data_IF_359338684085
#
_entry.id   IF_359338684085
#
_cell.length_a   1.000
_cell.length_b   1.000
_cell.length_c   1.000
_cell.angle_alpha   90.00
_cell.angle_beta   90.00
_cell.angle_gamma   90.00
#
_symmetry.space_group_name_H-M   'P 1'
#
loop_
_entity.id
_entity.type
_entity.pdbx_description
1 polymer ?
#
# COMPACT_ATOMS: atom_id res chain seq x y z
N UNK A 1 -20.22 0.53 26.47
CA UNK A 1 -20.47 2.45 25.89
C UNK A 1 -19.26 2.02 24.54
N UNK A 2 -20.48 1.97 23.32
CA UNK A 2 -19.56 2.26 22.04
C UNK A 2 -18.25 3.22 22.28
N UNK A 3 -17.27 3.14 21.86
CA UNK A 3 -16.99 2.88 20.22
C UNK A 3 -15.10 2.63 19.94
N UNK A 4 -15.06 1.93 19.49
CA UNK A 4 -13.32 1.43 18.75
C UNK A 4 -13.26 1.62 17.30
N UNK A 5 -14.56 1.74 16.79
CA UNK A 5 -14.62 1.63 15.05
C UNK A 5 -13.62 3.04 14.56
N UNK A 6 -13.47 4.06 15.12
CA UNK A 6 -13.01 5.23 14.44
C UNK A 6 -11.85 5.33 14.02
N UNK A 7 -10.70 4.19 14.71
CA UNK A 7 -9.39 4.56 14.41
C UNK A 7 -8.65 3.54 13.04
N UNK A 8 -9.36 2.46 13.05
CA UNK A 8 -9.34 1.71 11.54
C UNK A 8 -10.06 2.29 10.24
N UNK A 9 -10.99 2.41 10.51
CA UNK A 9 -11.76 3.94 9.40
C UNK A 9 -11.43 4.57 9.02
N UNK A 10 -10.68 5.88 9.69
CA UNK A 10 -9.70 6.89 10.16
C UNK A 10 -8.67 6.64 8.83
N UNK A 11 -7.67 5.04 9.37
CA UNK A 11 -6.57 4.83 8.07
C UNK A 11 -7.01 4.95 7.09
N UNK A 12 -8.22 3.58 6.77
CA UNK A 12 -8.31 3.35 5.57
C UNK A 12 -9.07 4.65 4.63
N UNK A 13 -9.55 5.31 4.96
CA UNK A 13 -9.94 6.67 4.60
C UNK A 13 -8.77 7.81 3.97
N UNK A 14 -7.61 8.19 5.00
CA UNK A 14 -6.32 8.27 4.73
C UNK A 14 -5.66 7.89 3.09
N UNK A 15 -5.45 6.81 3.24
CA UNK A 15 -5.08 5.68 2.33
C UNK A 15 -5.88 6.23 0.73
N UNK A 16 -7.13 6.20 1.02
CA UNK A 16 -8.30 6.36 -0.18
C UNK A 16 -7.10 7.50 -0.51
N UNK A 17 -7.80 8.89 -0.03
CA UNK A 17 -7.54 10.01 -0.08
C UNK A 17 -6.19 10.20 -0.77
N UNK A 18 -4.89 9.47 -0.14
CA UNK A 18 -3.66 9.49 -0.70
C UNK A 18 -3.89 9.04 -2.36
N UNK A 19 -4.15 7.64 -2.35
CA UNK A 19 -4.79 7.55 -3.52
C UNK A 19 -5.22 8.11 -4.27
N UNK A 20 -6.42 9.26 -3.95
CA UNK A 20 -6.86 9.58 -5.10
C UNK A 20 -6.43 11.57 -5.58
N UNK A 21 -5.42 12.11 -4.79
CA UNK A 21 -4.46 13.24 -5.16
C UNK A 21 -3.41 12.45 -5.80
N UNK A 22 -2.99 13.56 -6.37
CA UNK A 22 -1.57 13.84 -7.79
C UNK A 22 -0.78 12.87 -7.14
N UNK A 23 0.08 12.34 -7.28
CA UNK A 23 -0.27 12.18 -8.53
C UNK A 23 -1.05 10.39 -9.42
N UNK A 24 -1.66 10.10 -8.29
CA UNK A 24 -2.60 8.74 -8.94
C UNK A 24 -3.50 8.65 -8.88
N UNK A 25 -4.47 9.88 -8.60
CA UNK A 25 -5.59 10.01 -9.22
C UNK A 25 -6.65 8.73 -9.46
N UNK A 26 -6.43 8.02 -8.37
CA UNK A 26 -7.56 6.75 -8.35
C UNK A 26 -9.02 6.60 -8.81
N UNK A 27 -9.25 7.59 -7.98
CA UNK A 27 -11.18 7.54 -8.09
C UNK A 27 -11.58 6.59 -7.17
N UNK A 28 -11.08 6.54 -5.95
CA UNK A 28 -11.61 5.38 -5.49
C UNK A 28 -12.22 5.88 -4.18
N UNK A 29 -13.23 4.83 -3.60
CA UNK A 29 -14.07 5.33 -2.11
C UNK A 29 -13.75 3.90 -1.27
N UNK A 30 -14.26 4.42 -0.31
CA UNK A 30 -13.77 2.29 0.85
C UNK A 30 -14.44 1.66 0.13
N UNK A 31 -15.82 1.42 -0.87
CA UNK A 31 -16.57 0.27 -0.90
C UNK A 31 -15.45 -0.62 -2.40
N UNK A 32 -14.57 0.65 -3.32
CA UNK A 32 -14.35 0.09 -3.71
C UNK A 32 -12.71 -0.08 -3.81
N UNK A 33 -12.46 0.52 -2.84
CA UNK A 33 -10.95 0.30 -2.02
C UNK A 33 -11.07 -1.24 -1.78
N UNK A 34 -12.02 -1.38 -0.54
CA UNK A 34 -12.22 -2.82 0.00
C UNK A 34 -12.14 -4.45 -0.83
N UNK A 35 -13.03 -3.89 -2.15
CA UNK A 35 -12.76 -4.78 -3.44
C UNK A 35 -12.01 -4.87 -4.19
N UNK A 36 -10.63 -4.08 -3.95
CA UNK A 36 -9.29 -4.46 -4.45
C UNK A 36 -8.69 -5.40 -4.45
N UNK A 37 -7.86 -6.39 -5.02
CA UNK A 37 -7.28 -7.78 -5.12
C UNK A 37 -6.25 -7.49 -4.91
N UNK A 38 -5.48 -8.49 -3.41
CA UNK A 38 -4.48 -8.33 -2.88
C UNK A 38 -3.15 -8.56 -3.95
N UNK A 39 -2.90 -8.76 -4.88
CA UNK A 39 -2.31 -8.59 -6.18
C UNK A 39 -2.48 -6.94 -6.62
N UNK A 40 -3.39 -6.51 -6.58
CA UNK A 40 -3.84 -4.90 -7.23
C UNK A 40 -3.04 -4.09 -6.32
N UNK A 41 -3.60 -4.88 -4.84
CA UNK A 41 -2.96 -3.81 -3.48
C UNK A 41 -1.17 -3.82 -3.99
N UNK A 42 -0.39 -5.11 -3.70
CA UNK A 42 0.51 -5.10 -4.05
C UNK A 42 1.21 -4.50 -5.37
N UNK A 43 0.37 -4.13 -6.19
CA UNK A 43 1.04 -3.17 -7.56
C UNK A 43 0.83 -1.77 -7.16
N UNK A 44 -0.09 -1.70 -6.20
CA UNK A 44 -0.63 0.06 -5.81
C UNK A 44 0.86 0.38 -4.60
N UNK A 45 0.77 -0.41 -4.18
CA UNK A 45 2.09 -0.49 -3.06
C UNK A 45 3.52 -0.27 -4.13
N UNK A 46 3.92 -0.97 -4.53
CA UNK A 46 4.94 -0.74 -5.90
C UNK A 46 4.61 0.42 -6.51
N UNK A 47 3.98 1.04 -7.17
CA UNK A 47 3.97 1.85 -7.73
C UNK A 47 4.03 3.17 -6.59
N UNK A 48 3.59 3.67 -5.80
CA UNK A 48 3.84 4.16 -4.34
C UNK A 48 5.31 4.48 -3.91
N UNK A 49 5.37 3.30 -3.89
CA UNK A 49 6.98 3.37 -3.54
C UNK A 49 8.31 3.72 -3.98
N UNK A 50 7.78 3.46 -5.44
CA UNK A 50 8.47 4.14 -6.80
C UNK A 50 8.47 5.47 -7.01
N UNK A 51 6.74 5.88 -6.96
CA UNK A 51 7.17 6.87 -7.34
C UNK A 51 8.00 7.91 -6.18
N UNK A 52 8.07 7.82 -4.95
CA UNK A 52 8.66 8.25 -3.66
C UNK A 52 10.33 8.10 -3.70
N UNK A 53 10.71 7.32 -4.72
CA UNK A 53 11.94 6.99 -5.41
C UNK A 53 12.28 7.54 -6.57
N UNK A 54 11.10 7.97 -7.29
CA UNK A 54 11.33 9.10 -8.27
C UNK A 54 11.99 8.05 -9.58
N UNK A 55 11.56 6.50 -9.48
CA UNK A 55 12.00 5.79 -10.27
C UNK A 55 10.49 5.04 -11.33
N UNK A 56 10.86 4.34 -12.04
CA UNK A 56 9.94 4.44 -13.20
C UNK A 56 9.01 3.35 -12.80
N UNK A 57 7.58 2.99 -13.05
CA UNK A 57 6.88 1.70 -12.43
C UNK A 57 7.29 1.14 -12.98
N UNK A 58 6.94 -0.42 -12.51
CA UNK A 58 7.14 -2.08 -12.13
C UNK A 58 6.43 -2.55 -12.37
N UNK A 59 5.78 -3.46 -13.82
CA UNK A 59 4.63 -4.33 -13.46
C UNK A 59 5.22 -5.88 -12.44
N UNK A 60 4.37 -5.98 -11.36
CA UNK A 60 5.05 -7.06 -10.31
C UNK A 60 4.44 -8.67 -11.52
N UNK A 61 4.04 -8.44 -12.44
CA UNK A 61 4.05 -9.60 -12.95
C UNK A 61 5.13 -9.75 -14.07
N UNK A 62 5.96 -9.20 -14.49
CA UNK A 62 7.00 -9.17 -15.31
C UNK A 62 8.26 -9.48 -14.41
N UNK A 63 8.19 -9.53 -13.07
CA UNK A 63 9.29 -9.49 -11.77
C UNK A 63 8.72 -10.91 -11.15
N UNK A 64 9.80 -11.43 -10.61
CA UNK A 64 9.87 -12.63 -9.96
C UNK A 64 9.11 -12.49 -8.63
N UNK A 65 8.37 -13.14 -7.92
CA UNK A 65 7.91 -12.66 -6.37
C UNK A 65 8.92 -12.51 -5.28
N UNK A 66 9.72 -13.49 -5.50
CA UNK A 66 10.90 -12.98 -4.47
C UNK A 66 12.02 -11.56 -4.62
N UNK A 67 12.17 -11.34 -5.51
CA UNK A 67 12.62 -10.32 -6.68
C UNK A 67 11.62 -9.39 -6.11
N UNK A 68 10.06 -8.83 -6.24
CA UNK A 68 9.40 -8.04 -5.81
C UNK A 68 9.17 -7.65 -4.24
N UNK A 69 9.53 -8.49 -3.66
CA UNK A 69 9.10 -9.02 -2.15
C UNK A 69 10.23 -8.17 -1.61
N UNK A 70 11.93 -8.36 -2.07
CA UNK A 70 12.85 -7.69 -1.95
C UNK A 70 13.03 -6.36 -2.07
N UNK A 71 12.61 -6.13 -3.05
CA UNK A 71 12.39 -4.65 -3.33
C UNK A 71 11.47 -3.64 -2.74
N UNK A 72 10.28 -4.55 -2.30
CA UNK A 72 9.42 -3.49 -1.53
C UNK A 72 9.93 -3.34 -0.22
N UNK A 73 10.20 -4.51 0.45
CA UNK A 73 11.25 -4.64 2.05
C UNK A 73 12.57 -3.83 1.46
N UNK A 74 12.96 -3.48 1.17
CA UNK A 74 14.17 -2.68 0.73
C UNK A 74 13.46 -0.91 0.98
N UNK A 75 12.71 -0.44 0.13
CA UNK A 75 12.25 0.77 0.13
C UNK A 75 11.67 1.09 1.26
N UNK A 76 10.54 -0.08 1.75
CA UNK A 76 10.41 0.25 2.99
C UNK A 76 10.74 0.64 4.28
N UNK A 77 12.47 -0.08 4.00
CA UNK A 77 13.15 -0.33 5.13
C UNK A 77 14.23 1.13 5.07
N UNK A 78 14.29 1.46 3.74
CA UNK A 78 14.91 3.20 3.45
C UNK A 78 13.96 4.06 4.12
N UNK A 79 12.40 4.55 4.05
CA UNK A 79 11.55 4.86 4.87
C UNK A 79 11.72 4.38 6.31
N UNK A 80 12.16 3.60 6.76
CA UNK A 80 12.33 3.09 8.49
C UNK A 80 10.76 3.03 8.63
N UNK A 81 10.30 2.23 7.94
CA UNK A 81 8.91 1.14 8.36
C UNK A 81 9.81 0.90 9.67
N UNK A 82 8.59 0.46 10.34
CA UNK A 82 8.68 -0.78 11.62
C UNK A 82 7.63 -1.77 11.72
N UNK A 83 7.37 -2.98 11.04
CA UNK A 83 6.24 -3.68 10.88
C UNK A 83 5.86 -4.08 12.17
N UNK A 84 4.82 -4.07 12.57
CA UNK A 84 3.84 -4.42 13.82
C UNK A 84 4.58 -5.70 14.16
N UNK A 85 4.90 -5.78 15.69
CA UNK A 85 5.25 -7.34 16.10
C UNK A 85 4.67 -8.06 16.51
N UNK A 86 2.90 -8.09 15.85
CA UNK A 86 2.28 -9.36 15.53
C UNK A 86 2.11 -9.38 14.02
N UNK A 87 3.08 -9.11 13.31
CA UNK A 87 2.71 -9.43 11.97
C UNK A 87 3.17 -11.07 11.67
N UNK A 88 3.79 -11.66 12.75
CA UNK A 88 4.10 -13.15 12.62
C UNK A 88 3.48 -13.74 13.09
N UNK A 89 2.01 -13.06 13.71
CA UNK A 89 0.71 -13.81 14.12
C UNK A 89 -0.17 -13.67 13.01
N UNK A 90 -0.02 -13.57 11.49
CA UNK A 90 -1.11 -12.98 10.20
C UNK A 90 -1.09 -14.57 10.01
#
# INVERSE_FOLDING_TARGET
>A
MKISSGSMETKLQTIVDGLNDEPFKMNLNLINFDAISNEQLLQILSNVLLWIEGLDAVDIHEEAADVTALRLFNSLRVLKYRPPADIEKL
#
